data_IF_153079013070
#
_entry.id   IF_153079013070
#
_cell.length_a   1.000
_cell.length_b   1.000
_cell.length_c   1.000
_cell.angle_alpha   90.00
_cell.angle_beta   90.00
_cell.angle_gamma   90.00
#
_symmetry.space_group_name_H-M   'P 1'
#
loop_
_entity.id
_entity.type
_entity.pdbx_description
1 polymer ?
#
# COMPACT_ATOMS: atom_id res chain seq x y z
N UNK A 1 23.89 29.69 1.09
CA UNK A 1 22.73 31.10 0.71
C UNK A 1 21.44 30.08 1.49
N UNK A 2 21.07 30.65 2.35
CA UNK A 2 20.19 30.49 3.50
C UNK A 2 18.84 31.30 3.00
N UNK A 3 17.63 30.46 2.45
CA UNK A 3 16.54 30.91 2.25
C UNK A 3 15.71 30.30 3.29
N UNK A 4 15.05 30.63 4.28
CA UNK A 4 14.13 30.32 5.12
C UNK A 4 12.44 30.82 4.96
N UNK A 5 11.55 30.16 4.51
CA UNK A 5 9.98 30.66 4.51
C UNK A 5 9.24 29.45 5.53
N UNK A 6 8.15 30.04 6.50
CA UNK A 6 7.57 29.72 6.77
C UNK A 6 6.44 29.27 5.87
N UNK A 7 5.64 28.00 5.85
CA UNK A 7 4.59 27.63 5.19
C UNK A 7 3.16 27.70 6.22
N UNK A 8 2.48 29.13 5.74
CA UNK A 8 1.39 30.01 6.31
C UNK A 8 1.03 29.43 6.28
N UNK A 9 0.02 28.14 6.78
CA UNK A 9 -1.58 27.76 5.79
C UNK A 9 -1.53 27.12 4.79
N UNK A 10 -0.58 26.49 4.16
CA UNK A 10 -1.26 25.35 3.20
C UNK A 10 -2.52 24.89 3.81
N UNK A 11 -3.96 25.05 3.22
CA UNK A 11 -4.56 24.35 3.12
C UNK A 11 -3.69 22.62 2.34
N UNK A 12 -4.51 22.01 3.50
CA UNK A 12 -4.24 20.37 2.46
C UNK A 12 -4.79 20.29 1.49
N UNK A 13 -4.58 20.15 0.41
CA UNK A 13 -5.37 19.54 -0.67
C UNK A 13 -4.43 18.63 -1.34
N UNK A 14 -4.40 17.30 -2.00
CA UNK A 14 -3.75 16.99 -2.20
C UNK A 14 -3.35 16.94 -3.58
N UNK A 15 -1.83 16.66 -4.19
CA UNK A 15 -1.19 17.69 -5.38
C UNK A 15 -1.10 19.05 -4.80
N UNK A 16 -0.32 19.39 -4.12
CA UNK A 16 -0.09 20.83 -4.18
C UNK A 16 1.45 20.81 -4.29
N UNK A 17 1.77 21.68 -5.71
CA UNK A 17 3.52 22.31 -6.00
C UNK A 17 3.66 23.24 -4.95
N UNK A 18 4.63 23.50 -4.23
CA UNK A 18 5.21 25.14 -3.28
C UNK A 18 6.08 24.92 -4.18
N UNK A 19 6.15 26.00 -5.15
CA UNK A 19 7.39 26.77 -5.52
C UNK A 19 7.93 28.44 -4.75
N UNK A 20 9.38 27.86 -4.63
CA UNK A 20 10.34 28.44 -3.82
C UNK A 20 11.23 28.89 -5.05
N UNK A 21 10.94 31.12 -5.71
CA UNK A 21 11.68 31.49 -6.44
C UNK A 21 13.45 31.87 -5.60
N UNK A 22 14.09 31.14 -5.94
CA UNK A 22 15.61 31.56 -5.28
C UNK A 22 16.29 33.01 -6.05
N UNK A 23 16.93 33.82 -5.77
CA UNK A 23 17.34 34.79 -6.69
C UNK A 23 18.87 33.52 -7.23
N UNK A 24 19.46 34.16 -8.37
CA UNK A 24 20.19 33.14 -9.02
C UNK A 24 21.84 33.27 -7.60
N UNK A 25 22.44 32.68 -7.75
CA UNK A 25 23.72 32.96 -7.19
C UNK A 25 24.76 33.23 -8.35
N UNK A 26 25.09 33.84 -7.47
CA UNK A 26 26.64 34.35 -8.19
C UNK A 26 28.06 33.06 -8.07
N UNK A 27 27.66 31.96 -8.16
CA UNK A 27 28.56 30.49 -7.98
C UNK A 27 27.71 29.82 -8.54
N UNK A 28 28.33 28.31 -8.90
CA UNK A 28 27.63 26.82 -9.57
C UNK A 28 27.38 26.01 -8.28
N UNK A 29 26.33 25.72 -7.80
CA UNK A 29 26.78 24.34 -7.30
C UNK A 29 25.98 23.25 -7.89
N UNK A 30 26.35 22.21 -7.65
CA UNK A 30 25.80 21.01 -7.77
C UNK A 30 24.95 20.13 -6.78
N UNK A 31 24.84 20.95 -5.62
CA UNK A 31 24.44 20.40 -4.43
C UNK A 31 22.98 21.15 -3.67
N UNK A 32 21.76 20.80 -3.75
CA UNK A 32 20.99 21.69 -2.83
C UNK A 32 20.30 20.47 -1.46
N UNK A 33 20.21 21.66 -0.28
CA UNK A 33 20.15 21.07 0.88
C UNK A 33 18.25 21.52 1.02
N UNK A 34 18.19 20.88 1.25
CA UNK A 34 16.70 21.30 2.12
C UNK A 34 16.62 20.71 3.68
N UNK A 35 16.00 21.85 4.63
CA UNK A 35 16.08 21.44 5.70
C UNK A 35 14.62 22.06 5.90
N UNK A 36 13.78 21.00 6.54
CA UNK A 36 12.66 21.09 7.20
C UNK A 36 12.74 21.25 8.66
N UNK A 37 11.89 22.05 9.03
CA UNK A 37 12.09 22.29 10.43
C UNK A 37 10.39 21.59 10.89
N UNK A 38 10.87 20.38 11.12
CA UNK A 38 9.58 19.36 11.71
C UNK A 38 9.17 19.33 13.05
N UNK A 39 9.49 19.72 14.18
CA UNK A 39 9.73 20.31 15.51
C UNK A 39 8.92 21.32 15.23
N UNK A 40 8.37 22.02 15.04
CA UNK A 40 7.35 23.51 15.00
C UNK A 40 6.28 23.48 14.32
N UNK A 41 6.24 22.12 13.41
CA UNK A 41 4.59 21.44 13.26
C UNK A 41 4.33 20.39 13.48
N UNK A 42 3.21 20.54 14.27
CA UNK A 42 2.35 19.41 14.31
C UNK A 42 2.05 18.31 13.17
N UNK A 43 1.82 16.99 13.13
CA UNK A 43 2.01 16.33 12.09
C UNK A 43 2.43 15.64 11.34
N UNK A 44 1.93 15.09 10.45
CA UNK A 44 3.00 14.28 9.56
C UNK A 44 3.59 15.46 8.58
N UNK A 45 4.49 15.17 8.01
CA UNK A 45 5.13 16.20 7.38
C UNK A 45 6.02 15.18 5.96
N UNK A 46 5.77 15.14 4.66
CA UNK A 46 5.95 14.53 3.91
C UNK A 46 6.20 15.28 2.85
N UNK A 47 7.65 15.13 1.69
CA UNK A 47 7.79 15.55 0.43
C UNK A 47 8.07 14.51 -0.67
N UNK A 48 6.91 14.31 -1.43
CA UNK A 48 6.83 13.28 -2.51
C UNK A 48 8.21 13.90 -3.28
N UNK A 49 8.45 14.94 -4.21
CA UNK A 49 9.16 15.01 -5.39
C UNK A 49 10.23 16.77 -4.90
N UNK A 50 11.08 16.83 -5.09
CA UNK A 50 12.08 18.22 -5.26
C UNK A 50 12.44 18.59 -6.59
N UNK A 51 11.61 19.01 -7.51
CA UNK A 51 12.44 20.01 -8.84
C UNK A 51 12.98 21.19 -8.78
N UNK A 52 13.88 21.37 -9.71
CA UNK A 52 14.55 22.15 -9.67
C UNK A 52 14.49 23.25 -11.37
N UNK A 53 13.42 24.27 -11.74
CA UNK A 53 13.87 24.93 -13.02
C UNK A 53 14.30 25.55 -12.96
N UNK A 54 15.35 26.05 -14.33
CA UNK A 54 15.67 27.62 -14.38
C UNK A 54 14.81 28.83 -14.41
N UNK A 55 13.59 28.46 -15.15
CA UNK A 55 12.40 29.48 -15.29
C UNK A 55 11.11 29.31 -13.78
N UNK A 56 10.37 30.56 -13.71
CA UNK A 56 9.05 29.15 -12.77
C UNK A 56 8.27 28.57 -13.72
N UNK A 57 8.03 27.15 -13.19
CA UNK A 57 7.90 26.06 -14.39
C UNK A 57 6.33 26.58 -14.12
N UNK A 58 5.69 27.00 -14.89
CA UNK A 58 3.93 27.10 -14.85
C UNK A 58 3.60 25.67 -14.88
N UNK A 59 3.87 25.06 -13.32
CA UNK A 59 3.14 23.45 -12.90
C UNK A 59 1.57 23.60 -12.80
N UNK A 60 1.48 22.68 -14.14
CA UNK A 60 0.22 22.69 -14.37
C UNK A 60 -0.78 22.83 -12.68
N UNK A 61 -1.19 23.34 -12.47
CA UNK A 61 -2.20 22.94 -10.85
C UNK A 61 -2.61 21.72 -10.62
N UNK A 62 -2.19 20.30 -10.22
CA UNK A 62 -3.03 19.24 -9.91
C UNK A 62 -3.29 18.38 -11.12
N UNK A 63 -2.58 19.07 -12.43
CA UNK A 63 -2.76 17.42 -13.59
C UNK A 63 -1.31 16.61 -13.18
N UNK A 64 -1.83 15.51 -12.47
CA UNK A 64 -0.73 14.10 -12.86
C UNK A 64 -1.24 13.25 -14.36
N UNK A 65 0.48 13.84 -14.47
CA UNK A 65 0.62 13.76 -15.92
C UNK A 65 0.06 11.91 -16.35
N UNK A 66 -1.00 11.94 -17.40
CA UNK A 66 -1.68 10.44 -17.72
C UNK A 66 -1.09 9.89 -18.50
N UNK A 67 -0.96 8.88 -19.00
CA UNK A 67 -0.90 7.95 -19.69
C UNK A 67 -2.14 7.59 -21.05
N UNK A 68 -2.42 8.25 -22.10
CA UNK A 68 -2.61 8.29 -23.09
C UNK A 68 -3.26 6.91 -23.24
N UNK A 69 -3.22 6.16 -22.78
CA UNK A 69 -3.31 4.31 -22.92
C UNK A 69 -4.28 3.88 -21.87
N UNK A 70 -4.38 4.81 -20.79
CA UNK A 70 -5.38 4.28 -19.83
C UNK A 70 -6.21 5.72 -20.05
N UNK A 71 -7.77 5.30 -20.12
CA UNK A 71 -8.32 6.30 -20.14
C UNK A 71 -9.74 5.72 -18.69
N UNK A 72 -9.68 6.48 -17.92
CA UNK A 72 -10.78 6.02 -16.58
C UNK A 72 -11.95 7.08 -16.61
N UNK A 73 -13.00 6.00 -17.58
CA UNK A 73 -14.35 6.32 -17.96
C UNK A 73 -14.97 7.24 -16.75
N UNK A 74 -14.96 8.22 -16.17
CA UNK A 74 -15.66 8.70 -14.69
C UNK A 74 -15.10 9.16 -14.09
N UNK A 75 -15.84 9.61 -12.85
CA UNK A 75 -15.19 10.33 -11.51
C UNK A 75 -14.90 9.02 -10.48
N UNK A 76 -13.75 8.61 -9.65
CA UNK A 76 -14.16 7.78 -8.56
C UNK A 76 -15.22 7.76 -7.84
N UNK A 77 -16.09 6.54 -7.31
CA UNK A 77 -17.20 6.47 -6.46
C UNK A 77 -16.76 5.77 -5.16
N UNK A 78 -17.55 6.47 -4.15
CA UNK A 78 -17.76 6.08 -2.78
C UNK A 78 -18.07 4.16 -2.96
N UNK A 79 -17.53 3.21 -2.70
CA UNK A 79 -18.65 1.64 -2.91
C UNK A 79 -19.70 1.82 -1.88
N UNK A 80 -19.98 2.29 -0.81
CA UNK A 80 -21.05 2.76 -0.08
C UNK A 80 -20.65 1.69 1.51
N UNK A 81 -21.82 1.81 2.09
CA UNK A 81 -21.79 0.79 3.28
C UNK A 81 -21.56 -0.98 3.22
N UNK A 82 -21.60 -0.87 2.21
CA UNK A 82 -21.88 -2.50 1.95
C UNK A 82 -20.13 -3.15 1.95
N UNK A 83 -19.53 -2.35 1.57
CA UNK A 83 -17.84 -2.35 1.56
C UNK A 83 -17.40 -1.70 2.60
N UNK A 84 -17.55 -0.12 2.53
CA UNK A 84 -16.62 1.01 3.61
C UNK A 84 -17.20 0.57 5.18
N UNK A 85 -16.69 0.18 6.33
CA UNK A 85 -16.81 0.69 7.76
C UNK A 85 -16.50 1.84 8.35
N UNK A 86 -16.56 1.99 9.76
CA UNK A 86 -15.93 3.10 10.29
C UNK A 86 -14.70 2.54 10.60
N UNK A 87 -13.87 1.62 10.15
CA UNK A 87 -12.56 0.90 10.47
C UNK A 87 -11.76 2.08 8.62
N UNK A 88 -10.30 1.86 8.20
CA UNK A 88 -9.96 1.76 7.35
C UNK A 88 -9.77 0.51 6.76
N UNK A 89 -10.60 0.90 5.27
CA UNK A 89 -10.31 -0.09 4.15
C UNK A 89 -9.14 0.57 3.38
N UNK A 90 -7.93 -0.85 3.39
CA UNK A 90 -7.13 -0.84 2.73
C UNK A 90 -6.39 -2.11 1.79
N UNK A 91 -5.47 -1.92 1.00
CA UNK A 91 -4.74 -2.68 0.22
C UNK A 91 -5.63 -3.57 -0.89
N UNK A 92 -6.84 -2.78 -1.38
CA UNK A 92 -7.60 -3.64 -2.17
C UNK A 92 -7.05 -3.95 -3.75
N UNK A 93 -7.32 -5.57 -3.51
CA UNK A 93 -7.23 -6.74 -4.95
C UNK A 93 -8.37 -7.47 -5.13
N UNK A 94 -8.70 -7.14 -6.79
CA UNK A 94 -9.71 -7.34 -7.45
C UNK A 94 -9.17 -8.99 -8.34
N UNK A 95 -9.84 -10.10 -8.31
CA UNK A 95 -10.15 -11.13 -9.18
C UNK A 95 -9.63 -10.74 -10.46
N UNK A 96 -9.03 -11.64 -11.07
CA UNK A 96 -8.63 -11.30 -12.64
C UNK A 96 -10.02 -10.59 -13.09
N UNK A 97 -10.95 -11.65 -13.11
CA UNK A 97 -12.41 -11.94 -13.44
C UNK A 97 -13.16 -10.33 -13.12
N UNK A 98 -12.66 -9.91 -12.34
CA UNK A 98 -13.54 -8.51 -11.95
C UNK A 98 -14.86 -8.60 -10.73
N UNK A 99 -14.89 -10.06 -10.30
CA UNK A 99 -16.32 -10.60 -9.51
C UNK A 99 -15.72 -10.57 -7.95
N UNK A 100 -14.55 -11.09 -7.48
CA UNK A 100 -14.42 -10.72 -6.27
C UNK A 100 -13.15 -9.77 -5.56
N UNK A 101 -13.40 -8.87 -4.86
CA UNK A 101 -12.36 -8.20 -4.48
C UNK A 101 -12.17 -8.37 -2.52
N UNK A 102 -11.04 -8.61 -2.69
CA UNK A 102 -9.95 -8.98 -1.47
C UNK A 102 -9.34 -7.57 -1.14
N UNK A 103 -9.66 -7.27 0.86
CA UNK A 103 -9.10 -6.01 1.02
C UNK A 103 -8.68 -5.88 2.58
N UNK A 104 -8.23 -5.32 2.84
CA UNK A 104 -7.62 -5.54 4.46
C UNK A 104 -8.27 -4.51 5.28
N UNK A 105 -9.53 -4.92 6.32
CA UNK A 105 -10.08 -3.92 6.93
C UNK A 105 -9.27 -3.73 8.25
N UNK A 106 -8.96 -2.58 8.93
CA UNK A 106 -8.11 -2.18 10.19
C UNK A 106 -9.67 -1.45 11.71
N UNK A 107 -9.02 -2.01 12.79
CA UNK A 107 -10.04 -1.19 13.76
C UNK A 107 -11.49 -1.27 13.94
N UNK A 108 -12.07 -2.71 13.14
CA UNK A 108 -13.13 -3.60 13.33
C UNK A 108 -13.47 -4.55 13.99
N UNK A 109 -14.41 -4.24 14.53
CA UNK A 109 -15.23 -5.34 15.75
C UNK A 109 -15.24 -6.80 15.55
N UNK A 110 -15.40 -6.77 13.98
CA UNK A 110 -15.90 -8.34 13.30
C UNK A 110 -13.92 -8.80 13.20
N UNK A 111 -12.89 -7.85 13.40
CA UNK A 111 -11.77 -8.79 13.06
C UNK A 111 -10.91 -9.72 14.30
N UNK A 112 -10.62 -11.21 13.55
CA UNK A 112 -10.40 -11.98 14.52
C UNK A 112 -9.23 -11.66 15.51
N UNK A 113 -9.13 -12.37 16.34
CA UNK A 113 -7.89 -11.62 17.80
C UNK A 113 -8.72 -10.67 18.39
N UNK A 114 -8.22 -9.28 17.95
CA UNK A 114 -8.84 -8.71 18.94
C UNK A 114 -8.95 -7.16 17.38
N UNK A 115 -9.99 -6.43 18.34
CA UNK A 115 -10.06 -4.97 17.30
C UNK A 115 -8.74 -4.12 16.35
N UNK A 116 -8.00 -4.45 17.19
CA UNK A 116 -6.36 -4.05 16.53
C UNK A 116 -5.96 -4.50 15.36
N UNK A 117 -6.12 -5.82 15.18
CA UNK A 117 -5.62 -7.01 14.10
C UNK A 117 -6.21 -6.52 13.05
N UNK A 118 -5.54 -6.37 11.70
CA UNK A 118 -5.75 -5.85 10.41
C UNK A 118 -5.98 -7.81 9.71
N UNK A 119 -7.63 -7.82 9.24
CA UNK A 119 -8.33 -8.92 8.52
C UNK A 119 -8.52 -8.31 7.14
N UNK A 120 -8.36 -9.75 6.46
CA UNK A 120 -8.62 -9.70 4.81
C UNK A 120 -10.22 -10.00 5.03
N UNK A 121 -10.99 -9.10 4.26
CA UNK A 121 -12.43 -8.96 3.71
C UNK A 121 -12.82 -8.96 2.54
N UNK A 122 -13.50 -9.58 2.34
CA UNK A 122 -14.19 -10.20 0.84
C UNK A 122 -15.56 -9.70 0.70
N UNK A 123 -15.55 -9.07 -0.49
CA UNK A 123 -16.75 -8.41 -1.48
C UNK A 123 -17.09 -9.50 -2.67
N UNK A 124 -18.14 -9.29 -3.40
CA UNK A 124 -18.21 -9.80 -4.64
C UNK A 124 -19.43 -8.85 -5.76
N UNK A 125 -18.81 -8.85 -6.40
CA UNK A 125 -19.40 -7.79 -7.67
C UNK A 125 -20.94 -9.04 -8.49
N UNK A 126 -21.55 -8.47 -8.53
CA UNK A 126 -22.95 -9.20 -8.84
C UNK A 126 -22.91 -8.70 -10.15
N UNK A 127 -22.36 -7.47 -11.21
CA UNK A 127 -22.86 -7.18 -12.23
C UNK A 127 -23.42 -5.82 -11.92
N UNK A 128 -23.19 -5.07 -11.11
CA UNK A 128 -24.05 -3.93 -10.72
C UNK A 128 -23.78 -3.22 -9.61
N UNK A 129 -23.37 -3.78 -8.72
CA UNK A 129 -22.98 -3.69 -7.12
C UNK A 129 -22.56 -4.32 -6.49
N UNK A 130 -21.36 -4.18 -5.30
CA UNK A 130 -21.01 -5.09 -4.59
C UNK A 130 -21.48 -5.46 -3.23
N UNK A 131 -21.41 -6.68 -3.24
CA UNK A 131 -22.00 -7.14 -1.77
C UNK A 131 -21.61 -6.54 -0.49
N UNK A 132 -22.48 -6.93 0.57
CA UNK A 132 -21.99 -6.91 1.92
C UNK A 132 -20.22 -7.34 1.97
N UNK A 133 -20.07 -6.71 2.55
CA UNK A 133 -18.64 -7.69 2.74
C UNK A 133 -18.62 -8.57 3.82
N UNK A 134 -17.33 -9.51 3.99
CA UNK A 134 -17.59 -10.30 4.91
C UNK A 134 -16.01 -10.52 5.27
N UNK A 135 -15.98 -11.09 6.46
CA UNK A 135 -14.69 -11.71 7.05
C UNK A 135 -15.10 -13.12 6.82
N UNK A 136 -13.80 -14.06 5.87
CA UNK A 136 -13.88 -15.23 6.08
C UNK A 136 -13.41 -15.87 6.94
N UNK A 137 -12.55 -15.78 7.99
CA UNK A 137 -11.97 -16.02 8.99
C UNK A 137 -11.06 -16.84 9.02
N UNK A 138 -10.66 -18.12 9.71
CA UNK A 138 -10.02 -18.65 9.42
C UNK A 138 -10.17 -19.74 8.05
N UNK A 139 -9.05 -20.56 7.36
CA UNK A 139 -7.87 -20.21 7.36
C UNK A 139 -7.05 -18.81 6.80
N UNK A 140 -7.65 -18.08 6.30
CA UNK A 140 -7.24 -16.93 5.87
C UNK A 140 -6.37 -16.09 7.10
N UNK A 141 -7.76 -15.41 8.19
CA UNK A 141 -7.77 -14.84 8.78
C UNK A 141 -7.35 -15.22 10.42
N UNK A 142 -6.36 -15.07 11.24
CA UNK A 142 -5.75 -15.55 12.28
C UNK A 142 -5.73 -14.24 13.68
N UNK A 143 -5.37 -15.01 14.52
CA UNK A 143 -5.41 -13.57 15.82
C UNK A 143 -3.83 -12.58 15.68
N UNK A 144 -3.38 -12.39 14.26
CA UNK A 144 -2.30 -11.58 13.66
C UNK A 144 -2.76 -10.83 12.53
N UNK A 145 -2.42 -9.99 12.12
CA UNK A 145 -2.26 -8.59 10.84
C UNK A 145 -2.44 -9.57 9.91
N UNK A 146 -3.82 -9.70 8.96
CA UNK A 146 -3.88 -10.73 7.37
C UNK A 146 -4.23 -9.49 6.35
N UNK A 147 -2.79 -10.12 5.27
CA UNK A 147 -3.07 -9.06 3.99
C UNK A 147 -3.09 -10.37 2.93
N UNK A 148 -3.79 -9.87 1.92
CA UNK A 148 -3.67 -10.90 0.41
C UNK A 148 -2.52 -9.27 -0.22
N UNK A 149 -1.75 -10.04 -0.89
CA UNK A 149 -0.51 -9.56 -1.69
C UNK A 149 -0.27 -9.83 -2.92
N UNK A 150 -0.92 -11.10 -3.46
CA UNK A 150 -0.89 -11.32 -4.52
C UNK A 150 -2.54 -12.39 -4.98
N UNK A 151 -2.68 -12.51 -6.00
CA UNK A 151 -4.18 -13.50 -6.31
C UNK A 151 -3.46 -14.20 -8.17
N UNK A 152 -3.75 -15.51 -8.14
CA UNK A 152 -3.22 -16.14 -9.40
C UNK A 152 -4.71 -15.55 -10.81
N UNK A 153 -4.29 -15.72 -11.89
CA UNK A 153 -4.44 -15.75 -12.65
C UNK A 153 -6.06 -16.28 -12.75
N UNK A 154 -6.56 -17.41 -12.03
CA UNK A 154 -7.77 -17.80 -12.19
C UNK A 154 -8.31 -17.95 -11.09
N UNK A 155 -7.67 -16.87 -9.60
CA UNK A 155 -8.27 -15.85 -8.56
C UNK A 155 -8.45 -17.14 -7.74
N UNK A 156 -8.19 -18.72 -7.85
CA UNK A 156 -8.20 -19.86 -7.37
C UNK A 156 -7.06 -19.80 -6.04
N UNK A 157 -5.80 -18.85 -6.04
CA UNK A 157 -4.62 -19.33 -5.10
C UNK A 157 -4.74 -17.90 -5.06
N UNK A 158 -4.28 -17.35 -3.30
CA UNK A 158 -3.63 -16.37 -2.80
C UNK A 158 -2.63 -16.26 -2.24
N UNK A 159 -1.93 -15.32 -2.58
CA UNK A 159 -0.70 -14.96 -2.06
C UNK A 159 -0.99 -13.79 -0.28
N UNK A 160 -0.57 -14.71 0.66
CA UNK A 160 -0.07 -13.47 1.95
C UNK A 160 0.25 -13.54 2.49
N UNK A 161 0.62 -11.92 3.30
CA UNK A 161 1.97 -11.62 3.79
C UNK A 161 2.06 -12.86 5.28
N UNK A 162 2.99 -12.93 5.59
CA UNK A 162 3.14 -12.85 7.39
C UNK A 162 3.28 -14.97 6.60
N UNK A 163 3.97 -15.60 7.55
CA UNK A 163 4.06 -16.78 7.81
C UNK A 163 2.62 -17.42 9.08
N UNK A 164 2.04 -18.78 8.38
CA UNK A 164 1.09 -18.97 9.19
C UNK A 164 1.86 -19.94 9.69
N UNK A 165 1.16 -20.31 11.20
CA UNK A 165 1.37 -21.92 11.59
C UNK A 165 0.65 -22.36 12.54
N UNK A 166 -0.09 -23.37 13.08
CA UNK A 166 -1.65 -24.09 14.13
C UNK A 166 -1.39 -23.45 14.80
N UNK A 167 0.21 -23.27 15.70
CA UNK A 167 0.18 -23.00 17.15
C UNK A 167 1.23 -21.96 17.37
N UNK A 168 2.02 -21.89 16.22
CA UNK A 168 2.85 -20.32 16.94
C UNK A 168 2.59 -18.94 16.05
N UNK A 169 2.82 -18.41 16.80
CA UNK A 169 2.66 -16.94 15.99
C UNK A 169 3.01 -16.69 14.93
N UNK A 170 2.63 -15.65 13.81
CA UNK A 170 2.84 -15.34 12.75
C UNK A 170 3.71 -14.48 13.03
N UNK A 171 5.06 -15.09 11.52
CA UNK A 171 6.33 -14.14 11.73
C UNK A 171 6.15 -13.28 10.37
N UNK A 172 6.81 -12.65 10.24
CA UNK A 172 7.67 -12.06 8.63
C UNK A 172 8.14 -12.63 7.54
N UNK A 173 7.41 -13.42 6.45
CA UNK A 173 7.12 -13.51 5.17
C UNK A 173 5.99 -14.21 4.37
N UNK A 174 5.73 -14.62 3.87
CA UNK A 174 5.10 -14.95 2.54
C UNK A 174 4.27 -16.34 2.83
N UNK A 175 3.04 -16.73 2.42
CA UNK A 175 2.40 -17.79 2.34
C UNK A 175 1.60 -17.54 1.34
N UNK A 176 1.19 -18.91 1.20
CA UNK A 176 0.17 -19.04 -0.07
C UNK A 176 -1.27 -19.94 0.66
N UNK A 177 -2.39 -19.59 0.12
CA UNK A 177 -3.23 -20.45 -0.01
C UNK A 177 -4.32 -20.66 -1.16
N UNK A 178 -4.93 -21.85 -1.39
CA UNK A 178 -5.71 -22.20 -2.49
C UNK A 178 -6.92 -22.63 -2.22
N UNK A 179 -7.93 -22.61 -2.89
CA UNK A 179 -9.43 -23.58 -2.72
C UNK A 179 -8.76 -24.85 -3.23
N UNK A 180 -9.96 -25.63 -2.17
CA UNK A 180 -9.80 -27.05 -2.40
C UNK A 180 -10.95 -27.48 -3.49
N UNK A 181 -11.33 -28.80 -3.89
CA UNK A 181 -12.16 -29.25 -4.22
C UNK A 181 -13.69 -28.58 -3.84
N UNK A 182 -13.63 -28.62 -2.47
CA UNK A 182 -14.37 -28.43 -1.84
C UNK A 182 -15.15 -26.65 -2.15
N UNK A 183 -14.41 -25.93 -2.65
CA UNK A 183 -14.46 -24.32 -2.97
C UNK A 183 -13.83 -23.89 -1.39
N UNK A 184 -13.50 -24.62 -0.47
CA UNK A 184 -13.06 -23.92 0.77
C UNK A 184 -11.39 -23.83 0.83
N UNK A 185 -10.91 -22.15 1.36
CA UNK A 185 -9.44 -22.02 1.59
C UNK A 185 -8.85 -23.05 2.26
N UNK A 186 -7.79 -23.57 1.55
CA UNK A 186 -6.21 -24.66 2.69
C UNK A 186 -6.09 -23.66 3.60
N UNK A 187 -5.23 -24.53 4.65
CA UNK A 187 -4.16 -23.88 5.34
C UNK A 187 -3.30 -23.43 4.98
N UNK A 188 -2.88 -22.11 4.91
CA UNK A 188 -1.64 -21.68 4.43
C UNK A 188 -0.46 -22.50 4.43
N UNK A 189 0.12 -22.45 3.45
CA UNK A 189 1.37 -23.24 3.44
C UNK A 189 2.63 -21.89 3.57
N UNK A 190 3.52 -22.03 4.24
CA UNK A 190 4.89 -20.82 3.63
C UNK A 190 5.71 -21.43 2.57
N UNK A 191 5.98 -19.97 2.68
CA UNK A 191 7.18 -20.04 1.13
C UNK A 191 8.65 -19.69 1.90
N UNK A 192 8.94 -20.74 1.38
CA UNK A 192 10.68 -20.45 1.15
C UNK A 192 11.22 -19.14 0.63
N UNK A 193 12.00 -18.28 1.35
CA UNK A 193 12.26 -17.18 0.65
C UNK A 193 13.42 -16.47 0.93
N UNK A 194 14.42 -17.92 0.26
CA UNK A 194 15.91 -16.75 1.02
C UNK A 194 16.12 -15.89 0.43
N UNK A 195 16.70 -15.11 1.72
CA UNK A 195 16.95 -13.66 1.99
C UNK A 195 16.25 -12.83 2.05
N UNK A 196 14.86 -12.92 2.54
CA UNK A 196 13.91 -12.38 3.16
C UNK A 196 14.28 -12.34 4.56
N UNK A 197 15.28 -11.47 4.96
CA UNK A 197 15.43 -10.80 6.07
C UNK A 197 15.21 -9.18 6.21
N UNK A 198 14.81 -8.58 7.25
CA UNK A 198 14.51 -7.23 7.33
C UNK A 198 14.54 -6.74 8.87
N UNK A 199 15.29 -5.86 9.41
CA UNK A 199 15.18 -5.46 10.19
C UNK A 199 14.13 -4.76 10.96
N UNK A 200 13.46 -4.43 10.09
CA UNK A 200 11.92 -3.32 10.39
C UNK A 200 11.18 -4.93 11.14
N UNK A 201 10.12 -4.06 11.82
CA UNK A 201 8.95 -4.89 12.34
C UNK A 201 8.23 -5.26 11.35
N UNK A 202 7.90 -4.66 9.99
CA UNK A 202 7.10 -4.53 9.21
C UNK A 202 7.91 -5.08 7.68
N UNK A 203 7.30 -5.53 7.20
CA UNK A 203 7.64 -5.74 5.77
C UNK A 203 6.33 -5.61 4.92
N UNK A 204 6.08 -5.20 3.49
CA UNK A 204 5.32 -5.32 2.29
C UNK A 204 5.55 -6.26 1.23
N UNK A 205 4.79 -6.54 0.22
CA UNK A 205 4.78 -7.67 -1.03
C UNK A 205 3.91 -7.49 -1.46
N UNK A 206 4.55 -7.44 -2.71
CA UNK A 206 3.39 -7.62 -4.25
C UNK A 206 3.91 -8.95 -5.26
N UNK A 207 3.11 -9.98 -5.17
CA UNK A 207 3.04 -10.57 -6.05
C UNK A 207 2.10 -10.57 -7.42
N UNK A 208 2.98 -10.76 -8.46
CA UNK A 208 2.03 -10.62 -10.09
C UNK A 208 0.85 -12.21 -9.42
N UNK A 209 0.22 -11.65 -10.76
CA UNK A 209 -0.51 -12.93 -10.65
C UNK A 209 -0.51 -14.22 -11.62
N UNK A 210 1.19 -14.24 -12.47
CA UNK A 210 1.31 -15.58 -12.47
C UNK A 210 2.42 -16.06 -11.78
N UNK A 211 2.82 -15.11 -10.72
CA UNK A 211 3.70 -16.08 -9.42
C UNK A 211 5.37 -15.86 -10.19
N UNK A 212 5.67 -14.91 -11.14
CA UNK A 212 6.49 -14.72 -11.76
C UNK A 212 7.45 -14.20 -11.03
N UNK A 213 7.16 -12.66 -10.41
CA UNK A 213 7.53 -11.60 -9.81
C UNK A 213 6.94 -11.61 -8.32
N UNK A 214 7.77 -11.63 -7.61
CA UNK A 214 7.44 -10.63 -6.33
C UNK A 214 8.51 -9.81 -5.99
N UNK A 215 7.74 -8.44 -5.41
CA UNK A 215 8.32 -7.36 -5.02
C UNK A 215 8.27 -6.97 -3.33
N UNK A 216 8.93 -6.74 -2.99
CA UNK A 216 9.23 -6.81 -1.63
C UNK A 216 9.90 -5.46 -0.70
N UNK A 217 8.94 -5.32 -0.06
CA UNK A 217 9.56 -3.56 0.33
C UNK A 217 10.33 -4.02 2.13
N UNK A 218 11.56 -3.97 2.13
CA UNK A 218 12.21 -4.56 3.39
C UNK A 218 13.65 -3.33 3.78
N UNK A 219 13.50 -3.60 5.28
CA UNK A 219 14.79 -2.53 5.48
C UNK A 219 16.21 -3.90 5.87
N UNK A 220 16.92 -3.72 5.35
CA UNK A 220 18.19 -4.28 5.20
C UNK A 220 19.46 -3.63 5.61
N UNK A 221 20.45 -4.55 5.62
CA UNK A 221 21.67 -4.11 5.97
C UNK A 221 22.75 -3.04 4.48
N UNK A 222 22.12 -3.84 3.33
CA UNK A 222 22.40 -3.13 1.87
C UNK A 222 21.17 -2.57 1.25
N UNK A 223 19.83 -1.88 2.54
CA UNK A 223 19.10 -0.45 1.99
C UNK A 223 20.03 0.95 2.34
N UNK A 224 19.02 1.27 1.45
CA UNK A 224 19.89 2.95 0.98
C UNK A 224 19.24 3.88 2.31
N UNK A 225 17.95 3.28 2.53
CA UNK A 225 17.21 4.12 3.82
C UNK A 225 16.81 2.97 4.58
N UNK A 226 15.34 3.61 5.22
CA UNK A 226 14.99 1.84 6.14
C UNK A 226 14.27 1.23 5.32
N UNK A 227 12.98 1.19 4.66
CA UNK A 227 12.87 0.20 3.24
C UNK A 227 13.12 0.28 2.29
N UNK A 228 13.61 -0.23 1.30
CA UNK A 228 13.82 -0.55 -0.14
C UNK A 228 13.11 -1.15 -1.06
N UNK A 229 13.12 -0.81 -2.43
CA UNK A 229 12.06 -1.87 -2.71
C UNK A 229 13.19 -3.20 -3.29
N UNK A 230 13.09 -4.23 -3.38
CA UNK A 230 13.90 -5.63 -3.47
C UNK A 230 12.91 -6.34 -4.94
N UNK A 231 13.51 -6.95 -5.76
CA UNK A 231 12.47 -7.72 -6.46
C UNK A 231 13.39 -9.31 -6.23
N UNK A 232 12.31 -10.51 -6.76
CA UNK A 232 12.37 -12.19 -6.21
C UNK A 232 11.95 -12.79 -7.51
#
# INVERSE_FOLDING_TARGET
LVFERTAESAKWTLGNVFSVNIAPTDFATNDLKLVLDTESIDGFNQIDAIGIAESPATVPSGAISSTDKIVFKGKSQNLGESVNSFGSEISPLVTPDGKTMYFTRKNHVGNSGTIMNDDVWISTYDGSKWSTAVNPGGPINNDANNYVVGISDNGELLTLANTYHPIEASRIGISQTWKSSYGSWVFPKNLITPGIITHNLYAEYFMNSNRTVLLLALERADSYGMKDIYVS
#
